data_IF_415192270131
#
_entry.id   IF_415192270131
#
_cell.length_a   1.000
_cell.length_b   1.000
_cell.length_c   1.000
_cell.angle_alpha   90.00
_cell.angle_beta   90.00
_cell.angle_gamma   90.00
#
_symmetry.space_group_name_H-M   'P 1'
#
loop_
_entity.id
_entity.type
_entity.pdbx_description
1 polymer ?
#
# COMPACT_ATOMS: atom_id res chain seq x y z
N UNK A 1 2.41 16.84 4.55
CA UNK A 1 1.54 17.13 6.10
C UNK A 1 -0.24 16.73 5.29
N UNK A 2 -0.63 15.97 6.46
CA UNK A 2 -1.85 15.27 6.32
C UNK A 2 -2.71 16.95 6.86
N UNK A 3 -3.79 16.74 5.64
CA UNK A 3 -4.64 18.08 5.79
C UNK A 3 -6.50 17.32 6.59
N UNK A 4 -7.15 17.84 7.47
CA UNK A 4 -7.78 17.46 7.94
C UNK A 4 -8.77 18.67 7.92
N UNK A 5 -10.33 17.94 7.63
CA UNK A 5 -11.33 18.86 7.14
C UNK A 5 -12.34 18.37 8.10
N UNK A 6 -13.24 19.09 7.88
CA UNK A 6 -14.88 18.97 8.60
C UNK A 6 -15.76 19.36 7.89
N UNK A 7 -16.74 17.49 7.62
CA UNK A 7 -17.55 17.62 6.54
C UNK A 7 -19.10 17.34 6.96
N UNK A 8 -19.73 18.35 7.25
CA UNK A 8 -20.98 17.92 7.37
C UNK A 8 -20.82 17.40 9.12
N UNK A 9 -21.24 16.21 9.46
CA UNK A 9 -21.05 15.37 10.65
C UNK A 9 -20.27 14.92 10.71
N UNK A 10 -19.00 14.85 9.62
CA UNK A 10 -17.66 14.03 10.30
C UNK A 10 -16.57 14.91 9.80
N UNK A 11 -15.12 13.97 10.05
CA UNK A 11 -14.23 14.16 9.43
C UNK A 11 -13.60 13.60 8.53
N UNK A 12 -12.70 14.42 7.49
CA UNK A 12 -12.26 13.82 6.42
C UNK A 12 -10.71 13.88 6.16
N UNK A 13 -9.94 13.00 5.73
CA UNK A 13 -8.26 13.18 5.74
C UNK A 13 -7.97 13.21 4.51
N UNK A 14 -6.98 13.98 4.25
CA UNK A 14 -6.61 14.15 2.76
C UNK A 14 -5.29 13.86 2.82
N UNK A 15 -3.94 13.31 2.06
CA UNK A 15 -2.61 13.10 2.31
C UNK A 15 -2.28 13.58 0.79
N UNK A 16 -1.37 14.01 0.51
CA UNK A 16 -0.76 13.99 -0.69
C UNK A 16 0.98 13.82 -1.23
N UNK A 17 1.02 13.20 -1.76
CA UNK A 17 2.49 12.60 -2.45
C UNK A 17 2.45 12.74 -3.69
N UNK A 18 3.79 12.63 -4.31
CA UNK A 18 4.40 12.43 -5.35
C UNK A 18 5.10 11.18 -5.67
N UNK A 19 4.81 10.34 -6.82
CA UNK A 19 5.01 9.21 -7.48
C UNK A 19 6.32 9.33 -8.32
N UNK A 20 6.92 8.07 -8.60
CA UNK A 20 8.44 7.90 -9.13
C UNK A 20 8.40 8.66 -10.15
N UNK A 21 6.91 9.08 -11.22
CA UNK A 21 6.69 9.97 -12.23
C UNK A 21 6.86 11.31 -11.88
N UNK A 22 7.04 12.15 -10.65
CA UNK A 22 6.50 13.31 -10.26
C UNK A 22 5.12 13.92 -10.33
N UNK A 23 4.20 12.64 -10.63
CA UNK A 23 2.68 13.14 -10.56
C UNK A 23 2.12 13.17 -9.01
N UNK A 24 1.74 14.13 -9.02
CA UNK A 24 0.76 14.40 -7.61
C UNK A 24 -0.28 13.36 -7.05
N UNK A 25 -0.78 12.27 -6.50
CA UNK A 25 -1.67 11.53 -5.94
C UNK A 25 -1.82 12.06 -4.90
N UNK A 26 -3.14 11.74 -4.55
CA UNK A 26 -3.89 11.64 -3.33
C UNK A 26 -4.68 10.71 -2.98
N UNK A 27 -4.29 10.59 -1.75
CA UNK A 27 -5.41 9.39 -0.54
C UNK A 27 -6.09 9.74 0.33
N UNK A 28 -7.67 9.90 -0.12
CA UNK A 28 -8.58 10.75 0.67
C UNK A 28 -9.42 9.21 1.60
N UNK A 29 -9.51 9.79 3.03
CA UNK A 29 -10.96 8.32 3.66
C UNK A 29 -11.57 9.82 4.48
N UNK A 30 -12.93 9.44 4.08
CA UNK A 30 -14.25 10.05 5.18
C UNK A 30 -14.84 9.24 6.09
N UNK A 31 -15.63 9.75 6.39
CA UNK A 31 -16.94 9.42 7.35
C UNK A 31 -16.21 9.17 8.74
N UNK A 32 -15.23 9.60 9.23
CA UNK A 32 -14.84 9.43 10.59
C UNK A 32 -16.05 10.38 11.40
N UNK A 33 -16.11 10.28 12.65
CA UNK A 33 -17.12 10.14 13.54
C UNK A 33 -16.38 11.47 14.75
N UNK A 34 -14.93 11.27 14.65
CA UNK A 34 -14.38 12.18 15.92
C UNK A 34 -13.23 12.50 15.00
N UNK A 35 -12.90 13.70 15.21
CA UNK A 35 -11.44 14.49 15.12
C UNK A 35 -10.27 13.49 15.34
N UNK A 36 -10.29 12.66 16.56
CA UNK A 36 -9.43 12.09 17.12
C UNK A 36 -8.76 10.97 16.29
N UNK A 37 -9.67 9.96 15.97
CA UNK A 37 -9.82 9.38 14.62
C UNK A 37 -9.42 9.55 13.28
N UNK A 38 -9.78 10.85 13.38
CA UNK A 38 -9.36 11.62 11.59
C UNK A 38 -7.89 11.67 12.05
N UNK A 39 -7.72 12.15 13.02
CA UNK A 39 -6.01 12.38 13.65
C UNK A 39 -4.77 11.36 13.63
N UNK A 40 -5.39 10.21 14.03
CA UNK A 40 -4.59 8.78 14.04
C UNK A 40 -4.44 8.18 12.82
N UNK A 41 -5.64 8.50 11.53
CA UNK A 41 -5.52 7.78 10.19
C UNK A 41 -4.69 8.57 9.78
N UNK A 42 -4.31 9.91 10.03
CA UNK A 42 -3.60 11.05 9.49
C UNK A 42 -2.24 10.39 9.65
N UNK A 43 -2.04 10.62 10.81
CA UNK A 43 -0.82 10.47 11.58
C UNK A 43 -0.19 8.68 10.88
N UNK A 44 -1.10 7.62 10.91
CA UNK A 44 -0.25 6.58 9.90
C UNK A 44 -0.02 6.75 8.84
N UNK A 45 -0.70 7.39 7.74
CA UNK A 45 -0.85 7.96 6.36
C UNK A 45 0.54 9.25 6.08
N UNK A 46 0.64 9.64 7.74
CA UNK A 46 2.18 10.54 7.50
C UNK A 46 3.69 9.75 7.90
N UNK A 47 3.09 8.68 8.40
CA UNK A 47 4.11 7.36 8.69
C UNK A 47 4.28 6.56 7.64
N UNK A 48 3.23 6.05 6.69
CA UNK A 48 3.70 5.41 5.49
C UNK A 48 4.10 6.19 4.71
N UNK A 49 4.09 7.72 4.34
CA UNK A 49 4.87 8.55 3.33
C UNK A 49 5.85 8.43 3.81
N UNK A 50 6.30 8.83 5.11
CA UNK A 50 7.67 9.03 5.71
C UNK A 50 8.40 7.64 5.58
N UNK A 51 7.91 6.50 5.23
CA UNK A 51 8.28 5.03 4.63
C UNK A 51 8.57 5.13 3.39
N UNK A 52 8.06 5.64 2.66
CA UNK A 52 7.68 5.49 0.92
C UNK A 52 6.79 4.13 0.72
N UNK A 53 5.85 4.07 1.66
CA UNK A 53 5.25 2.91 1.49
C UNK A 53 3.52 3.37 1.41
N UNK A 54 3.43 4.66 0.94
CA UNK A 54 1.85 5.69 0.51
C UNK A 54 2.31 4.94 -0.70
N UNK A 55 2.64 5.05 -1.43
CA UNK A 55 2.75 4.66 -2.93
C UNK A 55 2.24 3.35 -3.19
N UNK A 56 2.07 1.94 -2.15
CA UNK A 56 1.80 0.83 -2.49
C UNK A 56 0.09 0.65 -2.50
N UNK A 57 -0.05 0.52 -3.71
CA UNK A 57 -1.34 0.75 -4.45
C UNK A 57 -1.54 -0.71 -3.82
N UNK A 58 -2.45 -0.68 -2.85
CA UNK A 58 -3.20 -1.95 -2.20
C UNK A 58 -3.89 -2.28 -3.56
N UNK A 59 -4.57 -1.98 -4.74
CA UNK A 59 -4.43 -2.56 -5.81
C UNK A 59 -3.65 -3.58 -6.63
N UNK A 60 -2.49 -3.43 -6.66
CA UNK A 60 -1.62 -4.52 -6.53
C UNK A 60 -2.34 -5.92 -5.98
N UNK A 61 -2.82 -7.16 -6.38
CA UNK A 61 -3.43 -7.87 -5.64
C UNK A 61 -1.66 -8.69 -5.08
N UNK A 62 -1.93 -9.19 -4.18
CA UNK A 62 -0.61 -9.86 -3.09
C UNK A 62 -0.23 -10.93 -3.77
N UNK A 63 -0.75 -11.74 -4.47
CA UNK A 63 0.15 -12.56 -5.77
C UNK A 63 1.34 -11.92 -6.49
N UNK A 64 0.75 -10.98 -7.30
CA UNK A 64 1.41 -10.21 -8.29
C UNK A 64 2.92 -9.59 -7.08
N UNK A 65 2.41 -8.97 -6.09
CA UNK A 65 3.43 -8.27 -5.18
C UNK A 65 4.30 -9.50 -4.68
N UNK A 66 3.44 -10.36 -4.16
CA UNK A 66 4.52 -11.92 -4.03
C UNK A 66 5.63 -12.24 -5.16
N UNK A 67 5.29 -12.73 -6.27
CA UNK A 67 5.88 -12.44 -7.26
C UNK A 67 7.32 -11.91 -7.88
N UNK A 68 6.64 -10.53 -7.87
CA UNK A 68 7.42 -8.99 -8.58
C UNK A 68 8.74 -9.41 -7.78
N UNK A 69 8.83 -9.97 -5.74
CA UNK A 69 9.27 -9.57 -4.69
C UNK A 69 10.17 -10.57 -4.66
N UNK A 70 9.62 -12.15 -5.88
CA UNK A 70 10.92 -12.83 -5.78
C UNK A 70 11.53 -13.08 -6.78
N UNK A 71 11.35 -12.73 -7.89
CA UNK A 71 11.97 -11.99 -9.07
C UNK A 71 12.74 -11.30 -8.91
N UNK A 72 12.54 -9.78 -7.91
CA UNK A 72 13.81 -8.57 -7.99
C UNK A 72 14.89 -9.38 -7.22
N UNK A 73 14.68 -10.30 -6.03
CA UNK A 73 14.98 -10.63 -4.90
C UNK A 73 15.74 -11.84 -4.68
N UNK A 74 14.86 -12.89 -5.18
CA UNK A 74 15.51 -14.08 -4.82
C UNK A 74 15.98 -14.95 -6.40
N UNK A 75 15.12 -14.98 -7.07
CA UNK A 75 15.55 -15.63 -8.49
C UNK A 75 16.71 -15.42 -8.25
N UNK A 76 18.05 -14.43 -8.39
CA UNK A 76 19.23 -15.31 -8.59
C UNK A 76 19.85 -15.86 -7.46
N UNK A 77 19.44 -16.18 -6.23
CA UNK A 77 19.94 -16.55 -5.18
C UNK A 77 19.66 -18.04 -4.89
N UNK A 78 18.58 -18.62 -5.58
CA UNK A 78 17.95 -19.25 -5.33
C UNK A 78 17.83 -20.89 -6.54
N UNK A 79 17.75 -22.03 -6.31
CA UNK A 79 17.89 -22.49 -7.29
C UNK A 79 16.47 -23.52 -7.88
N UNK A 80 16.98 -23.66 -9.17
CA UNK A 80 15.57 -24.29 -10.13
C UNK A 80 14.37 -24.46 -9.21
N UNK A 81 15.24 -25.46 -8.46
CA UNK A 81 14.18 -26.49 -7.36
C UNK A 81 13.16 -25.38 -7.04
N UNK A 82 14.10 -24.65 -5.63
CA UNK A 82 13.56 -24.04 -4.88
C UNK A 82 12.52 -23.02 -5.95
N UNK A 83 12.96 -22.30 -7.31
CA UNK A 83 12.28 -21.64 -7.42
C UNK A 83 10.80 -22.00 -8.07
N UNK A 84 10.83 -23.93 -8.44
CA UNK A 84 9.55 -23.87 -8.73
C UNK A 84 8.78 -24.20 -7.30
N UNK A 85 9.22 -24.19 -6.28
CA UNK A 85 8.19 -23.88 -5.15
C UNK A 85 7.43 -22.48 -4.87
N UNK A 86 8.50 -22.01 -4.99
CA UNK A 86 7.93 -20.26 -5.28
C UNK A 86 6.92 -20.45 -6.36
N UNK A 87 6.85 -21.17 -7.22
CA UNK A 87 5.75 -20.69 -8.62
C UNK A 87 4.52 -21.57 -7.94
N UNK A 88 4.75 -22.27 -7.77
CA UNK A 88 3.57 -23.24 -6.94
C UNK A 88 2.74 -22.29 -5.83
N UNK A 89 3.70 -21.40 -5.13
CA UNK A 89 3.22 -20.85 -4.29
C UNK A 89 2.13 -19.84 -4.74
N UNK A 90 3.00 -19.46 -5.73
CA UNK A 90 2.37 -18.09 -6.54
C UNK A 90 0.77 -18.75 -7.08
N UNK A 91 1.01 -19.92 -7.69
CA UNK A 91 -0.28 -20.38 -8.42
C UNK A 91 -1.60 -20.57 -7.35
N UNK A 92 -1.30 -20.97 -5.90
CA UNK A 92 -2.28 -21.66 -4.79
C UNK A 92 -2.50 -19.78 -4.42
N UNK A 93 -1.54 -19.04 -4.21
CA UNK A 93 -2.38 -17.64 -3.89
C UNK A 93 -3.06 -17.18 -4.77
N UNK A 94 -2.96 -17.33 -6.67
CA UNK A 94 -3.70 -16.12 -7.39
C UNK A 94 -4.72 -17.40 -7.57
N UNK A 95 -4.92 -18.71 -6.74
CA UNK A 95 -6.26 -19.06 -6.74
C UNK A 95 -7.11 -18.93 -5.60
N UNK A 96 -6.59 -18.67 -4.60
CA UNK A 96 -7.56 -18.26 -3.46
C UNK A 96 -7.69 -16.54 -2.90
N UNK A 97 -6.88 -15.82 -3.51
CA UNK A 97 -7.03 -14.43 -3.28
C UNK A 97 -7.42 -13.68 -4.56
#
# INVERSE_FOLDING_TARGET
>A
MASIFKKGKGYIVRVSWYDEDGKRKYKNKTGFKTKREAQIYANELENLKARNFISQNSKTPFPEYFWSWFETYKESSVSERTKLTYKNAFNVLKKHL
#
